data_IF_191975744519
#
_entry.id   IF_191975744519
#
_cell.length_a   1.000
_cell.length_b   1.000
_cell.length_c   1.000
_cell.angle_alpha   90.00
_cell.angle_beta   90.00
_cell.angle_gamma   90.00
#
_symmetry.space_group_name_H-M   'P 1'
#
loop_
_entity.id
_entity.type
_entity.pdbx_description
1 polymer ?
#
# COMPACT_ATOMS: atom_id res chain seq x y z
N UNK A 1 -10.21 -34.33 -15.08
CA UNK A 1 -9.11 -34.62 -16.15
C UNK A 1 -8.45 -36.12 -15.53
N UNK A 2 -9.32 -37.00 -14.83
CA UNK A 2 -8.71 -38.20 -14.43
C UNK A 2 -8.03 -39.05 -15.64
N UNK A 3 -9.19 -39.13 -16.78
CA UNK A 3 -9.04 -40.42 -17.75
C UNK A 3 -8.71 -39.68 -19.08
N UNK A 4 -8.34 -37.93 -19.89
CA UNK A 4 -7.90 -37.28 -20.66
C UNK A 4 -7.81 -35.98 -20.17
N UNK A 5 -6.73 -36.09 -20.87
CA UNK A 5 -5.54 -34.70 -21.17
C UNK A 5 -5.91 -33.49 -20.88
N UNK A 6 -7.28 -33.11 -21.75
CA UNK A 6 -8.37 -32.23 -21.59
C UNK A 6 -9.33 -32.13 -21.12
N UNK A 7 -9.81 -31.16 -20.50
CA UNK A 7 -10.91 -30.70 -19.88
C UNK A 7 -12.16 -31.07 -20.80
N UNK A 8 -13.45 -30.91 -20.46
CA UNK A 8 -14.05 -30.12 -21.37
C UNK A 8 -14.30 -28.81 -21.19
N UNK A 9 -15.54 -28.62 -22.09
CA UNK A 9 -15.74 -27.35 -22.14
C UNK A 9 -16.59 -26.59 -21.03
N UNK A 10 -17.81 -27.77 -20.00
CA UNK A 10 -18.16 -27.36 -18.91
C UNK A 10 -17.27 -27.62 -17.75
N UNK A 11 -16.66 -28.27 -17.56
CA UNK A 11 -15.37 -28.09 -16.67
C UNK A 11 -14.37 -26.85 -16.41
N UNK A 12 -14.15 -26.53 -17.68
CA UNK A 12 -13.66 -24.79 -18.18
C UNK A 12 -14.01 -23.83 -17.44
N UNK A 13 -15.80 -24.13 -17.88
CA UNK A 13 -16.33 -22.58 -17.56
C UNK A 13 -16.83 -22.94 -16.24
N UNK A 14 -16.88 -24.15 -15.50
CA UNK A 14 -16.87 -24.04 -13.95
C UNK A 14 -15.67 -23.45 -13.16
N UNK A 15 -14.75 -23.96 -13.25
CA UNK A 15 -13.24 -23.21 -13.08
C UNK A 15 -13.21 -21.77 -13.38
N UNK A 16 -13.70 -21.30 -14.50
CA UNK A 16 -13.68 -19.64 -14.72
C UNK A 16 -14.59 -18.69 -13.71
N UNK A 17 -15.78 -19.32 -13.80
CA UNK A 17 -17.03 -19.29 -13.17
C UNK A 17 -16.77 -18.83 -11.27
N UNK A 18 -15.66 -20.24 -10.97
CA UNK A 18 -15.47 -20.30 -9.68
C UNK A 18 -14.22 -18.83 -8.79
N UNK A 19 -13.48 -18.90 -10.16
CA UNK A 19 -12.62 -17.33 -10.12
C UNK A 19 -13.20 -16.42 -10.29
N UNK A 20 -14.30 -16.22 -11.47
CA UNK A 20 -15.33 -15.09 -11.05
C UNK A 20 -15.83 -14.70 -9.61
N UNK A 21 -16.60 -15.81 -9.32
CA UNK A 21 -17.61 -15.72 -8.10
C UNK A 21 -16.43 -15.10 -7.08
N UNK A 22 -15.29 -15.43 -7.09
CA UNK A 22 -14.16 -14.39 -6.00
C UNK A 22 -13.50 -15.24 -5.37
N UNK A 23 -13.36 -16.75 -5.29
CA UNK A 23 -12.62 -18.09 -4.63
C UNK A 23 -11.26 -17.37 -5.10
N UNK A 24 -10.86 -17.83 -3.29
CA UNK A 24 -9.18 -17.37 -3.06
C UNK A 24 -8.32 -18.93 -3.69
N UNK A 25 -8.81 -20.04 -4.02
CA UNK A 25 -7.89 -21.10 -4.88
C UNK A 25 -9.15 -21.98 -5.08
N UNK A 26 -8.40 -23.08 -5.59
CA UNK A 26 -9.26 -24.67 -5.86
C UNK A 26 -8.48 -25.41 -5.54
N UNK A 27 -9.37 -26.37 -5.63
CA UNK A 27 -8.70 -28.19 -5.00
C UNK A 27 -8.90 -28.86 -5.82
N UNK A 28 -8.09 -29.46 -6.87
CA UNK A 28 -7.85 -30.56 -7.03
C UNK A 28 -7.91 -32.04 -6.55
N UNK A 29 -8.79 -32.90 -6.69
CA UNK A 29 -9.17 -34.11 -6.03
C UNK A 29 -8.45 -35.38 -6.68
N UNK A 30 -9.24 -36.41 -7.62
CA UNK A 30 -8.93 -36.86 -8.41
C UNK A 30 -7.72 -36.72 -9.15
N UNK A 31 -8.21 -35.42 -9.81
CA UNK A 31 -7.46 -35.48 -11.05
C UNK A 31 -5.49 -35.47 -10.78
N UNK A 32 -5.10 -35.03 -9.75
CA UNK A 32 -4.02 -35.08 -9.06
C UNK A 32 -3.11 -36.33 -7.89
N UNK A 33 -4.40 -36.74 -7.65
CA UNK A 33 -4.65 -37.94 -6.57
C UNK A 33 -3.70 -39.36 -7.20
N UNK A 34 -4.58 -39.55 -8.23
CA UNK A 34 -4.76 -40.69 -9.30
C UNK A 34 -5.01 -40.86 -10.30
N UNK A 35 -5.03 -39.57 -10.62
CA UNK A 35 -5.07 -39.36 -12.26
C UNK A 35 -3.99 -39.80 -13.13
N UNK A 36 -4.22 -40.00 -14.44
CA UNK A 36 -3.41 -40.55 -15.24
C UNK A 36 -2.79 -38.90 -15.94
N UNK A 37 -3.35 -37.66 -15.71
CA UNK A 37 -2.93 -36.72 -15.99
C UNK A 37 -2.18 -35.41 -15.39
N UNK A 38 -1.65 -35.60 -13.80
CA UNK A 38 -1.58 -34.58 -13.08
C UNK A 38 -0.86 -33.90 -13.33
N UNK A 39 -0.21 -33.13 -14.19
CA UNK A 39 0.77 -32.47 -14.70
C UNK A 39 -0.13 -31.00 -15.14
N UNK A 40 -0.59 -31.91 -16.48
CA UNK A 40 -1.28 -31.27 -17.65
C UNK A 40 -3.01 -30.61 -16.88
N UNK A 41 -3.36 -31.67 -15.83
CA UNK A 41 -4.39 -30.93 -15.29
C UNK A 41 -3.86 -29.65 -14.19
N UNK A 42 -2.59 -29.73 -13.56
CA UNK A 42 -2.40 -28.17 -12.75
C UNK A 42 -2.15 -27.14 -13.93
N UNK A 43 -1.56 -27.37 -15.04
CA UNK A 43 -1.26 -26.65 -16.10
C UNK A 43 -2.72 -25.62 -16.55
N UNK A 44 -3.13 -26.68 -17.30
CA UNK A 44 -4.67 -25.95 -17.71
C UNK A 44 -5.33 -25.40 -16.45
N UNK A 45 -5.16 -25.81 -15.00
CA UNK A 45 -6.23 -25.09 -14.73
C UNK A 45 -5.30 -24.11 -13.96
N UNK A 46 -4.16 -23.76 -13.90
CA UNK A 46 -3.44 -22.55 -14.15
C UNK A 46 -3.76 -21.70 -15.20
N UNK A 47 -3.49 -21.98 -16.14
CA UNK A 47 -4.31 -21.41 -17.73
C UNK A 47 -5.45 -20.30 -17.59
N UNK A 48 -6.69 -21.63 -16.98
CA UNK A 48 -7.80 -20.88 -17.34
C UNK A 48 -8.06 -20.27 -15.45
N UNK A 49 -7.53 -20.00 -14.85
CA UNK A 49 -7.67 -19.13 -13.66
C UNK A 49 -6.87 -17.87 -13.96
N UNK A 50 -5.78 -18.09 -14.70
CA UNK A 50 -5.27 -16.58 -14.94
C UNK A 50 -6.31 -15.57 -15.91
N UNK A 51 -6.38 -16.80 -17.46
CA UNK A 51 -7.66 -15.72 -18.44
C UNK A 51 -8.62 -14.98 -17.51
N UNK A 52 -9.24 -16.02 -16.36
CA UNK A 52 -10.57 -15.42 -15.59
C UNK A 52 -10.23 -14.37 -14.53
N UNK A 53 -8.76 -14.25 -14.32
CA UNK A 53 -8.35 -12.85 -13.41
C UNK A 53 -7.96 -11.73 -14.41
N UNK A 54 -7.92 -11.84 -15.32
CA UNK A 54 -7.55 -10.78 -16.23
C UNK A 54 -9.41 -10.46 -17.14
N UNK A 55 -10.17 -11.41 -16.73
CA UNK A 55 -11.51 -11.02 -17.64
C UNK A 55 -12.30 -10.13 -15.74
N UNK A 56 -11.86 -10.09 -14.83
CA UNK A 56 -12.52 -9.21 -13.83
C UNK A 56 -12.18 -7.68 -14.00
N UNK A 57 -13.63 -7.12 -13.68
CA UNK A 57 -13.87 -5.60 -13.66
C UNK A 57 -13.01 -5.06 -12.06
N UNK A 58 -11.75 -5.23 -11.63
CA UNK A 58 -11.65 -4.68 -10.16
C UNK A 58 -11.58 -3.16 -9.92
N UNK A 59 -12.51 -2.46 -10.86
CA UNK A 59 -12.98 -0.91 -10.26
C UNK A 59 -13.97 -1.33 -9.34
N UNK A 60 -14.89 -2.11 -9.95
CA UNK A 60 -16.51 -2.62 -9.49
C UNK A 60 -16.48 -3.19 -8.51
N UNK A 61 -15.21 -4.78 -8.38
CA UNK A 61 -15.73 -5.51 -7.64
C UNK A 61 -14.82 -4.99 -6.24
N UNK A 62 -13.94 -4.04 -6.36
CA UNK A 62 -13.30 -3.31 -5.16
C UNK A 62 -14.47 -1.87 -4.72
N UNK A 63 -15.25 -1.13 -5.57
CA UNK A 63 -16.59 -0.58 -4.63
C UNK A 63 -17.79 -1.73 -4.51
N UNK A 64 -17.94 -2.59 -4.56
CA UNK A 64 -19.02 -3.44 -4.51
C UNK A 64 -18.33 -4.23 -3.25
N UNK A 65 -17.09 -4.50 -2.52
CA UNK A 65 -16.23 -5.12 -1.79
C UNK A 65 -16.12 -3.96 -0.27
N UNK A 66 -16.00 -2.28 -0.84
CA UNK A 66 -16.33 -1.26 0.18
C UNK A 66 -17.26 -1.04 0.41
N UNK A 67 -18.36 -0.94 -0.15
CA UNK A 67 -20.07 -1.19 -0.03
C UNK A 67 -20.56 -2.01 1.45
N UNK A 68 -19.94 -3.72 1.08
CA UNK A 68 -20.68 -4.50 1.39
C UNK A 68 -19.69 -4.68 3.09
N UNK A 69 -18.70 -3.94 2.71
CA UNK A 69 -18.07 -3.92 4.93
C UNK A 69 -19.11 -2.50 5.06
N UNK A 70 -18.87 -1.90 4.66
CA UNK A 70 -19.51 -0.49 5.37
C UNK A 70 -20.80 -1.11 5.81
N UNK A 71 -22.15 -1.57 5.10
CA UNK A 71 -23.20 -2.72 5.30
C UNK A 71 -23.16 -3.09 6.36
N UNK A 72 -22.06 -3.84 6.39
CA UNK A 72 -21.31 -4.83 7.80
C UNK A 72 -20.55 -4.41 8.90
N UNK A 73 -20.96 -2.73 8.69
CA UNK A 73 -20.20 -1.80 10.46
C UNK A 73 -19.02 -2.52 9.90
N UNK A 74 -17.98 -3.32 9.20
CA UNK A 74 -16.49 -3.40 9.08
C UNK A 74 -15.85 -2.62 8.37
N UNK A 75 -16.40 -0.85 8.49
CA UNK A 75 -15.35 0.68 7.83
C UNK A 75 -15.00 0.62 9.06
N UNK A 76 -15.31 0.75 10.68
CA UNK A 76 -15.36 1.63 10.96
C UNK A 76 -14.07 1.13 12.56
N UNK A 77 -12.95 2.02 12.41
CA UNK A 77 -12.26 1.82 13.60
C UNK A 77 -10.52 0.95 13.93
N UNK A 78 -10.95 0.06 12.59
CA UNK A 78 -9.56 -0.60 12.72
C UNK A 78 -8.38 0.21 11.39
N UNK A 79 -7.12 0.27 12.21
CA UNK A 79 -6.07 0.78 11.87
C UNK A 79 -5.60 0.30 10.53
N UNK A 80 -5.33 -0.89 10.96
CA UNK A 80 -5.23 -1.86 9.35
C UNK A 80 -5.65 -1.77 8.35
N UNK A 81 -7.22 -1.65 8.55
CA UNK A 81 -8.08 -2.11 7.97
C UNK A 81 -8.32 -0.54 6.49
N UNK A 82 -8.08 0.32 7.28
CA UNK A 82 -8.02 1.79 6.55
C UNK A 82 -6.64 1.92 6.02
N UNK A 83 -5.88 1.36 6.53
CA UNK A 83 -4.47 1.71 5.73
C UNK A 83 -4.12 0.37 4.64
N UNK A 84 -4.79 -0.60 5.03
CA UNK A 84 -4.74 -1.49 3.77
C UNK A 84 -5.98 -0.97 3.05
N UNK A 85 -7.21 -0.67 2.92
CA UNK A 85 -8.25 -0.17 2.03
C UNK A 85 -7.60 1.02 1.23
N UNK A 86 -6.70 2.00 1.89
CA UNK A 86 -6.46 3.19 1.18
C UNK A 86 -4.85 2.54 0.17
N UNK A 87 -3.89 1.64 0.52
CA UNK A 87 -3.33 1.03 -0.44
C UNK A 87 -3.61 0.21 -1.53
N UNK A 88 -4.82 -0.29 -1.29
CA UNK A 88 -5.31 -0.69 -2.45
C UNK A 88 -5.80 0.01 -3.33
N UNK A 89 -6.38 0.95 -2.48
CA UNK A 89 -7.06 2.42 -3.56
C UNK A 89 -5.82 3.26 -4.44
N UNK A 90 -4.85 3.64 -3.79
CA UNK A 90 -3.46 3.95 -4.27
C UNK A 90 -3.27 3.05 -5.16
N UNK A 91 -2.96 1.82 -5.04
CA UNK A 91 -1.93 0.85 -6.17
C UNK A 91 -3.08 0.94 -7.12
N UNK A 92 -4.31 1.41 -7.28
CA UNK A 92 -5.22 1.10 -8.38
C UNK A 92 -5.17 2.75 -8.84
N UNK A 93 -5.32 3.36 -8.19
CA UNK A 93 -5.19 5.04 -8.61
C UNK A 93 -3.61 5.35 -9.51
N UNK A 94 -2.74 4.72 -8.82
CA UNK A 94 -1.13 5.18 -9.30
C UNK A 94 -0.96 3.63 -9.89
N UNK A 95 -1.48 3.09 -10.58
CA UNK A 95 -1.16 1.66 -11.41
C UNK A 95 -0.02 1.05 -10.57
N UNK A 96 -0.03 0.82 -10.11
CA UNK A 96 1.20 0.00 -9.78
C UNK A 96 1.52 -1.21 -10.14
N UNK A 97 2.38 -1.90 -10.05
CA UNK A 97 2.81 -3.17 -10.56
C UNK A 97 2.53 -4.03 -9.09
N UNK A 98 3.12 -3.75 -7.97
CA UNK A 98 2.94 -4.37 -6.56
C UNK A 98 2.45 -3.47 -5.27
N UNK A 99 2.08 -4.65 -4.82
CA UNK A 99 2.61 -4.40 -2.99
C UNK A 99 2.89 -4.82 -2.27
N UNK A 100 4.24 -4.02 -1.44
CA UNK A 100 5.12 -5.24 -0.86
C UNK A 100 4.39 -4.52 0.81
N UNK A 101 4.32 -5.86 1.96
CA UNK A 101 3.71 -5.73 3.08
C UNK A 101 4.28 -6.59 3.94
N UNK A 102 5.07 -5.31 5.24
CA UNK A 102 5.34 -6.09 5.89
C UNK A 102 4.81 -6.83 6.92
N UNK A 103 5.02 -7.80 7.13
CA UNK A 103 3.86 -8.20 8.22
C UNK A 103 4.52 -9.75 8.86
N UNK A 104 4.03 -10.00 10.49
CA UNK A 104 4.73 -10.99 11.00
C UNK A 104 3.71 -12.00 11.52
N UNK A 105 2.28 -11.51 11.32
CA UNK A 105 0.98 -12.62 11.52
C UNK A 105 0.51 -12.98 10.33
N UNK A 106 0.67 -11.97 9.16
CA UNK A 106 0.04 -12.26 8.25
C UNK A 106 -1.44 -11.24 7.87
N UNK A 107 -1.46 -10.78 9.14
CA UNK A 107 -3.08 -10.38 9.35
C UNK A 107 -2.97 -9.60 8.23
N UNK A 108 -2.09 -8.29 8.23
CA UNK A 108 -2.43 -6.90 7.09
C UNK A 108 -2.37 -7.41 5.89
N UNK A 109 -1.18 -8.80 5.19
CA UNK A 109 -1.14 -8.89 4.01
C UNK A 109 -2.45 -9.32 3.62
N UNK A 110 -3.46 -10.26 4.53
CA UNK A 110 -4.28 -11.16 3.81
C UNK A 110 -5.74 -9.93 4.35
N UNK A 111 -5.38 -8.46 4.91
CA UNK A 111 -6.20 -8.06 4.51
C UNK A 111 -6.58 -6.86 3.56
N UNK A 112 -5.45 -6.76 2.71
CA UNK A 112 -4.75 -5.89 1.61
C UNK A 112 -5.43 -7.15 0.48
N UNK A 113 -5.54 -8.42 0.49
CA UNK A 113 -5.82 -9.65 -0.50
C UNK A 113 -7.44 -9.16 -0.40
N UNK A 114 -7.80 -9.38 0.83
CA UNK A 114 -9.79 -9.88 0.90
C UNK A 114 -9.95 -8.38 0.03
N UNK A 115 -9.20 -6.92 0.08
CA UNK A 115 -9.78 -5.90 -0.67
C UNK A 115 -9.50 -6.35 -2.50
N UNK A 116 -9.26 -6.80 -2.48
CA UNK A 116 -9.14 -7.34 -4.07
C UNK A 116 -8.05 -6.46 -5.09
N UNK A 117 -6.77 -5.79 -4.46
CA UNK A 117 -6.64 -5.14 -5.28
C UNK A 117 -5.91 -5.65 -6.99
N UNK A 118 -5.93 -4.56 -7.90
CA UNK A 118 -5.43 -4.87 -8.91
C UNK A 118 -4.06 -5.41 -9.74
N UNK A 119 -3.11 -5.60 -8.57
CA UNK A 119 -1.87 -5.96 -8.65
C UNK A 119 -1.45 -6.82 -7.94
N UNK A 120 -0.67 -7.43 -7.68
CA UNK A 120 0.08 -8.55 -6.85
C UNK A 120 0.80 -8.05 -5.40
N UNK A 121 0.29 -9.38 -4.62
CA UNK A 121 0.88 -8.37 -3.25
C UNK A 121 2.02 -9.89 -2.78
N UNK A 122 3.45 -8.51 -2.67
CA UNK A 122 4.14 -9.67 -1.81
C UNK A 122 4.23 -9.95 -0.30
N UNK A 123 3.81 -10.48 0.32
CA UNK A 123 3.75 -10.35 1.62
C UNK A 123 5.37 -10.69 2.42
N UNK A 124 6.16 -9.69 3.01
CA UNK A 124 7.08 -9.96 3.59
C UNK A 124 6.82 -10.38 5.06
N UNK A 125 8.01 -11.80 5.48
CA UNK A 125 7.38 -12.51 6.99
C UNK A 125 9.34 -12.72 6.71
N UNK A 126 9.60 -13.26 8.10
CA UNK A 126 10.90 -13.91 8.74
C UNK A 126 9.82 -15.19 8.73
N UNK A 127 8.67 -15.73 9.09
CA UNK A 127 8.34 -16.80 9.76
C UNK A 127 7.62 -17.55 8.56
N UNK A 128 8.13 -18.59 8.12
CA UNK A 128 7.63 -19.81 6.77
C UNK A 128 6.56 -20.17 7.66
N UNK A 129 6.00 -20.72 8.76
CA UNK A 129 4.83 -20.78 8.88
C UNK A 129 3.20 -19.65 8.29
N UNK A 130 3.89 -18.30 8.77
CA UNK A 130 3.02 -17.48 8.26
C UNK A 130 2.71 -17.30 6.54
N UNK A 131 4.01 -17.52 5.92
CA UNK A 131 4.11 -17.52 3.97
C UNK A 131 3.63 -18.69 3.77
N UNK A 132 3.71 -20.09 4.35
CA UNK A 132 2.64 -20.93 3.89
C UNK A 132 0.98 -20.28 4.10
N UNK A 133 0.91 -20.11 5.22
CA UNK A 133 -0.71 -19.61 5.42
C UNK A 133 -1.15 -18.48 4.17
N UNK A 134 -0.08 -17.68 3.85
CA UNK A 134 -0.33 -16.55 2.76
C UNK A 134 -1.03 -17.10 1.70
N UNK A 135 -0.45 -18.32 0.89
CA UNK A 135 -0.64 -19.03 -0.24
C UNK A 135 -2.32 -19.49 -0.44
N UNK A 136 -2.31 -19.89 1.05
CA UNK A 136 -4.39 -19.67 0.70
C UNK A 136 -5.61 -18.50 0.65
N UNK A 137 -4.60 -17.62 -0.05
CA UNK A 137 -4.99 -16.43 0.10
C UNK A 137 -4.87 -15.74 -0.97
N UNK A 138 -5.88 -15.29 -2.44
CA UNK A 138 -5.81 -14.94 -3.87
C UNK A 138 -4.33 -13.55 -3.66
N UNK A 139 -4.16 -13.67 -4.75
CA UNK A 139 -3.23 -12.31 -4.96
C UNK A 139 -1.73 -12.13 -4.05
N UNK A 140 -2.27 -12.90 -2.76
CA UNK A 140 -0.58 -13.31 -2.30
C UNK A 140 0.47 -13.94 -2.60
N UNK A 141 1.29 -13.52 -2.50
CA UNK A 141 2.91 -13.85 -3.25
C UNK A 141 3.86 -13.86 -1.56
N UNK A 142 4.21 -14.68 -0.90
CA UNK A 142 4.42 -14.70 0.03
C UNK A 142 6.29 -14.44 0.05
N UNK A 143 7.25 -13.69 0.93
CA UNK A 143 8.43 -13.83 0.46
C UNK A 143 8.94 -13.67 1.71
N UNK A 144 9.84 -14.90 2.59
CA UNK A 144 10.46 -15.11 3.43
C UNK A 144 11.93 -14.74 3.74
N UNK A 145 12.13 -13.48 4.42
CA UNK A 145 13.57 -13.07 4.73
C UNK A 145 14.31 -13.82 5.37
N UNK A 146 15.44 -14.50 4.86
CA UNK A 146 16.40 -15.06 5.39
C UNK A 146 18.17 -14.46 5.96
N UNK A 147 17.90 -13.14 5.85
CA UNK A 147 19.05 -12.12 6.10
C UNK A 147 19.05 -12.03 7.41
N UNK A 148 20.11 -11.20 8.22
CA UNK A 148 20.32 -10.85 9.67
C UNK A 148 19.30 -9.75 10.06
N UNK A 149 18.69 -10.24 10.86
CA UNK A 149 17.86 -8.66 11.42
C UNK A 149 18.95 -7.91 12.10
N UNK A 150 18.82 -6.93 11.93
CA UNK A 150 19.92 -5.65 12.65
C UNK A 150 18.87 -5.31 13.86
N UNK A 151 19.81 -4.54 14.93
CA UNK A 151 19.26 -3.65 15.83
C UNK A 151 18.39 -2.79 15.68
N UNK A 152 18.37 -1.77 14.54
CA UNK A 152 18.16 -0.38 14.18
C UNK A 152 16.62 -0.88 13.09
N UNK A 153 15.52 -0.93 13.67
CA UNK A 153 14.73 -1.57 13.21
C UNK A 153 14.34 -0.78 11.86
N UNK A 154 14.66 0.44 11.48
CA UNK A 154 14.37 1.05 10.35
C UNK A 154 15.18 0.27 9.14
N UNK A 155 16.51 0.43 9.57
CA UNK A 155 17.46 -0.82 8.69
C UNK A 155 17.07 -2.17 8.16
N UNK A 156 16.65 -2.25 9.39
CA UNK A 156 16.20 -3.84 9.13
C UNK A 156 14.95 -3.99 7.96
N UNK A 157 13.76 -3.23 8.51
CA UNK A 157 12.78 -2.98 7.57
C UNK A 157 13.04 -2.53 6.04
N UNK A 158 14.08 -1.68 5.78
CA UNK A 158 14.51 -1.16 4.78
C UNK A 158 15.23 -2.69 3.50
N UNK A 159 16.11 -3.37 4.79
CA UNK A 159 16.55 -4.61 4.00
C UNK A 159 15.58 -5.38 3.88
N UNK A 160 14.71 -5.64 4.49
CA UNK A 160 13.49 -6.97 4.11
C UNK A 160 13.44 -6.38 2.90
N UNK A 161 12.37 -5.27 2.33
CA UNK A 161 12.01 -4.32 1.59
C UNK A 161 12.85 -4.94 0.38
N UNK A 162 13.85 -3.83 0.62
CA UNK A 162 15.04 -4.50 -0.68
C UNK A 162 15.24 -6.02 -0.75
N UNK A 163 15.57 -6.95 -0.26
CA UNK A 163 15.45 -8.10 -0.18
C UNK A 163 14.26 -8.42 -1.36
N UNK A 164 13.04 -8.35 -0.72
CA UNK A 164 11.82 -8.76 -1.60
C UNK A 164 11.73 -7.83 -2.56
N UNK A 165 12.03 -6.47 -3.16
CA UNK A 165 12.15 -6.22 -4.40
C UNK A 165 13.24 -6.77 -5.24
N UNK A 166 14.25 -7.43 -4.18
CA UNK A 166 15.39 -8.10 -5.55
C UNK A 166 14.60 -9.49 -5.77
N UNK A 167 14.00 -10.16 -4.66
CA UNK A 167 13.15 -11.38 -5.41
C UNK A 167 12.22 -11.04 -6.54
N UNK A 168 11.26 -10.05 -5.94
CA UNK A 168 10.19 -9.96 -7.33
C UNK A 168 10.75 -9.39 -8.83
N UNK A 169 11.91 -8.76 -8.79
CA UNK A 169 12.64 -8.16 -10.30
C UNK A 169 12.98 -9.91 -10.51
N UNK A 170 13.26 -10.92 -9.75
CA UNK A 170 14.11 -11.69 -10.36
C UNK A 170 12.86 -12.58 -11.25
N UNK A 171 11.58 -12.73 -10.73
CA UNK A 171 10.02 -13.36 -10.70
C UNK A 171 9.54 -12.71 -11.82
N UNK A 172 10.12 -11.74 -12.05
CA UNK A 172 9.29 -10.93 -13.30
C UNK A 172 7.95 -9.92 -12.50
N UNK A 173 7.80 -9.76 -11.45
CA UNK A 173 6.78 -9.29 -10.79
C UNK A 173 6.54 -7.48 -10.76
N UNK A 174 7.82 -7.18 -10.95
CA UNK A 174 7.86 -5.91 -10.77
C UNK A 174 9.46 -5.78 -11.91
N UNK A 175 9.46 -4.14 -12.53
CA UNK A 175 10.28 -3.77 -13.64
C UNK A 175 10.78 -2.75 -13.42
N UNK A 176 11.91 -2.26 -13.83
CA UNK A 176 12.58 -1.00 -13.64
C UNK A 176 11.35 0.46 -14.39
N UNK A 177 11.35 1.49 -13.62
CA UNK A 177 10.17 2.26 -14.20
C UNK A 177 8.90 1.72 -13.26
N UNK A 178 8.40 0.43 -12.38
CA UNK A 178 7.65 0.78 -11.76
C UNK A 178 6.98 1.32 -10.64
N UNK A 179 5.24 1.41 -10.30
CA UNK A 179 5.03 2.29 -9.34
C UNK A 179 5.15 0.51 -8.17
N UNK A 180 5.52 1.37 -6.76
CA UNK A 180 4.97 -0.20 -5.45
C UNK A 180 5.05 0.87 -4.89
N UNK A 181 3.78 0.40 -4.05
CA UNK A 181 2.94 0.47 -2.84
C UNK A 181 3.80 -0.06 -1.66
N UNK A 182 4.15 0.26 -0.94
CA UNK A 182 4.90 -0.33 0.61
C UNK A 182 4.28 -0.12 1.97
N UNK A 183 3.83 -0.77 2.64
CA UNK A 183 2.68 -0.89 3.61
C UNK A 183 3.37 -1.82 4.78
N UNK A 184 3.57 -1.11 5.82
CA UNK A 184 4.39 -0.92 6.86
C UNK A 184 3.50 -0.74 8.24
N UNK A 185 4.34 -1.27 9.64
CA UNK A 185 3.45 -0.87 10.74
C UNK A 185 5.08 0.53 10.93
N UNK A 186 4.17 2.16 11.93
CA UNK A 186 5.15 2.82 11.97
C UNK A 186 6.37 2.58 13.55
N UNK A 187 6.50 1.82 13.97
CA UNK A 187 7.39 1.32 14.81
C UNK A 187 7.58 0.08 15.25
N UNK A 188 8.60 -0.73 15.61
CA UNK A 188 8.92 -2.55 15.94
C UNK A 188 7.92 -2.77 16.49
N UNK A 189 7.19 -2.31 17.98
CA UNK A 189 6.48 -2.54 18.66
C UNK A 189 5.12 -2.07 18.41
N UNK A 190 4.72 -1.46 17.36
CA UNK A 190 3.54 -1.29 16.47
C UNK A 190 3.04 -2.94 16.08
N UNK A 191 2.17 -3.58 16.50
CA UNK A 191 1.53 -5.00 16.37
C UNK A 191 0.65 -4.70 14.85
N UNK A 192 -0.10 -3.59 14.52
CA UNK A 192 -0.54 -2.55 13.47
C UNK A 192 0.13 -1.81 12.85
N UNK A 193 -0.30 -2.15 11.14
CA UNK A 193 -0.28 -1.23 9.69
C UNK A 193 -0.29 -0.29 9.61
N UNK A 194 -0.04 0.75 9.70
CA UNK A 194 -0.48 2.55 9.94
C UNK A 194 0.29 2.84 8.92
N UNK A 195 1.66 2.78 8.21
CA UNK A 195 2.53 3.37 7.65
C UNK A 195 2.21 2.87 5.62
N UNK A 196 1.77 3.89 4.79
CA UNK A 196 1.58 3.38 3.50
C UNK A 196 2.74 4.33 2.66
N UNK A 197 2.88 3.69 1.73
CA UNK A 197 4.18 4.74 0.99
C UNK A 197 4.42 4.55 -0.35
N UNK A 198 4.63 5.15 -1.36
CA UNK A 198 4.82 5.03 -3.14
C UNK A 198 5.88 5.39 -3.45
N UNK A 199 6.26 4.18 -4.03
CA UNK A 199 7.94 4.21 -4.89
C UNK A 199 7.71 3.81 -6.63
N UNK A 200 8.70 5.01 -7.07
CA UNK A 200 8.93 4.83 -8.02
C UNK A 200 10.63 3.87 -8.14
N UNK A 201 10.20 3.08 -8.92
CA UNK A 201 11.72 1.80 -8.63
C UNK A 201 12.19 2.31 -10.13
N UNK A 202 13.80 2.62 -9.68
CA UNK A 202 14.75 3.16 -10.73
C UNK A 202 14.98 1.70 -11.54
N UNK A 203 15.56 1.98 -12.80
CA UNK A 203 16.01 0.88 -13.41
C UNK A 203 17.29 0.09 -12.95
N UNK A 204 18.08 0.96 -12.24
CA UNK A 204 19.23 0.68 -11.40
C UNK A 204 19.16 -0.14 -9.95
N UNK A 205 19.62 -0.91 -9.65
CA UNK A 205 19.37 -1.61 -8.40
C UNK A 205 19.82 -0.93 -6.78
N UNK A 206 19.40 0.24 -6.96
CA UNK A 206 19.25 1.34 -5.97
C UNK A 206 18.70 0.71 -4.75
N UNK A 207 19.13 0.91 -4.04
CA UNK A 207 18.50 0.43 -2.34
C UNK A 207 17.86 1.08 -2.34
N UNK A 208 16.63 1.21 -2.02
CA UNK A 208 15.61 2.32 -1.45
C UNK A 208 15.75 2.64 0.01
N UNK A 209 15.47 3.49 0.83
CA UNK A 209 15.62 4.26 1.96
C UNK A 209 14.00 4.09 2.05
N UNK A 210 13.34 3.55 2.98
CA UNK A 210 11.61 3.47 3.31
C UNK A 210 11.40 4.51 4.25
N UNK A 211 12.04 3.75 5.80
CA UNK A 211 11.25 4.24 6.94
C UNK A 211 12.53 5.71 7.18
N UNK A 212 13.51 5.63 6.67
CA UNK A 212 14.28 6.89 6.74
C UNK A 212 14.86 6.68 8.55
N UNK A 213 16.25 6.05 8.55
CA UNK A 213 16.74 6.49 9.82
C UNK A 213 17.23 8.24 9.10
N UNK A 214 17.13 9.34 10.19
CA UNK A 214 17.30 10.57 9.79
C UNK A 214 18.40 11.25 8.78
N UNK A 215 17.98 11.72 7.83
CA UNK A 215 19.03 12.33 7.16
C UNK A 215 20.32 13.05 7.70
N UNK A 216 21.09 12.56 8.08
CA UNK A 216 22.99 13.12 8.65
C UNK A 216 22.93 13.82 7.10
N UNK A 217 22.58 13.48 6.39
CA UNK A 217 23.09 13.56 4.90
C UNK A 217 21.88 14.90 4.49
N UNK A 218 22.07 15.91 5.10
CA UNK A 218 22.89 17.31 4.38
C UNK A 218 23.69 17.79 6.10
N UNK A 219 24.10 17.02 6.96
CA UNK A 219 25.27 18.11 8.01
C UNK A 219 26.22 18.01 7.63
N UNK A 220 27.26 17.22 6.35
CA UNK A 220 28.02 17.47 5.95
C UNK A 220 28.46 18.53 4.59
N UNK A 221 27.43 18.54 4.08
CA UNK A 221 27.25 19.38 2.71
C UNK A 221 26.78 20.98 2.92
N UNK A 222 25.41 20.75 3.90
CA UNK A 222 24.82 21.93 4.62
C UNK A 222 26.13 22.34 5.72
N UNK A 223 26.97 21.80 6.40
CA UNK A 223 27.98 22.29 7.31
C UNK A 223 28.99 23.00 6.69
N UNK A 224 29.30 22.08 5.48
CA UNK A 224 30.33 22.79 4.04
C UNK A 224 29.89 24.37 3.68
N UNK A 225 28.53 24.16 3.18
CA UNK A 225 27.56 25.42 2.64
C UNK A 225 27.56 26.17 3.70
N UNK A 226 27.24 25.77 5.05
CA UNK A 226 27.38 26.79 6.39
C UNK A 226 28.96 27.29 6.81
N UNK A 227 29.74 26.60 6.83
CA UNK A 227 31.15 26.90 6.58
C UNK A 227 31.52 28.14 5.07
N UNK A 228 31.43 27.91 4.38
CA UNK A 228 31.34 28.53 3.05
C UNK A 228 30.96 30.25 3.38
N UNK A 229 29.29 30.14 3.99
CA UNK A 229 28.58 30.87 3.94
C UNK A 229 29.18 32.12 5.08
N UNK A 230 29.77 31.13 5.89
CA UNK A 230 30.24 31.90 6.96
C UNK A 230 31.59 32.47 6.83
N UNK A 231 32.58 32.09 6.02
CA UNK A 231 33.69 32.56 5.91
C UNK A 231 33.65 33.79 4.46
N UNK A 232 32.44 33.61 3.76
CA UNK A 232 32.16 34.69 2.86
C UNK A 232 31.28 36.08 3.74
N UNK A 233 31.42 36.06 4.79
CA UNK A 233 30.76 36.75 5.91
C UNK A 233 31.83 37.48 6.61
N UNK A 234 32.86 36.81 6.75
CA UNK A 234 34.45 37.44 7.26
C UNK A 234 35.02 38.58 6.58
N UNK A 235 34.58 38.18 5.19
CA UNK A 235 35.31 39.12 3.99
C UNK A 235 35.20 40.31 3.22
N UNK A 236 33.71 40.61 4.01
CA UNK A 236 32.80 41.80 3.46
C UNK A 236 32.83 42.65 5.14
N UNK A 237 33.80 43.51 5.10
CA UNK A 237 33.82 44.96 5.90
C UNK A 237 32.99 46.27 5.13
N UNK A 238 31.81 45.89 5.36
CA UNK A 238 30.90 46.92 4.82
C UNK A 238 29.99 47.22 5.38
N UNK A 239 29.40 48.65 6.27
CA UNK A 239 28.50 49.01 6.11
C UNK A 239 26.93 48.52 7.35
N UNK A 240 26.93 49.14 8.63
CA UNK A 240 25.69 49.26 9.56
C UNK A 240 24.24 49.27 8.42
N UNK A 241 23.48 48.70 7.68
CA UNK A 241 22.31 49.34 7.56
C UNK A 241 21.34 48.00 6.64
N UNK A 242 21.68 46.91 7.36
CA UNK A 242 21.21 45.87 6.91
C UNK A 242 20.22 45.03 8.44
N UNK A 243 20.38 45.22 9.11
CA UNK A 243 19.38 44.69 10.42
C UNK A 243 18.75 44.76 10.82
N UNK A 244 17.87 46.22 10.09
CA UNK A 244 16.51 46.20 10.05
C UNK A 244 15.11 45.73 9.26
N UNK A 245 15.45 45.20 8.37
CA UNK A 245 14.86 44.67 6.90
C UNK A 245 14.97 43.54 7.54
N UNK A 246 15.47 42.68 8.39
CA UNK A 246 15.17 41.43 9.02
C UNK A 246 14.23 41.00 10.35
N UNK A 247 13.85 41.84 10.61
CA UNK A 247 12.86 42.21 11.77
C UNK A 247 11.54 42.29 11.40
N UNK A 248 11.59 42.51 10.40
CA UNK A 248 9.85 43.25 9.67
C UNK A 248 9.40 42.07 8.54
N UNK A 249 10.26 40.73 8.59
CA UNK A 249 9.86 39.54 7.65
C UNK A 249 9.26 38.75 8.63
N UNK A 250 10.41 38.55 9.65
CA UNK A 250 9.96 37.66 11.11
C UNK A 250 8.22 37.53 11.95
N UNK A 251 8.10 39.68 11.71
CA UNK A 251 6.42 39.24 12.50
C UNK A 251 4.90 39.09 11.43
N UNK A 252 6.13 38.88 9.89
CA UNK A 252 4.60 38.73 9.32
C UNK A 252 4.32 37.39 9.29
N UNK A 253 5.19 35.89 9.68
CA UNK A 253 4.84 34.64 9.48
C UNK A 253 3.92 34.43 10.49
N UNK A 254 3.64 34.45 11.69
CA UNK A 254 2.99 34.41 12.74
C UNK A 254 1.42 34.60 12.71
N UNK A 255 1.11 34.51 11.70
CA UNK A 255 -0.76 34.41 12.24
C UNK A 255 -0.57 32.67 11.72
N UNK A 256 -1.63 32.55 12.30
CA UNK A 256 -2.16 30.98 12.29
C UNK A 256 -3.36 31.49 11.89
N UNK A 257 -4.45 30.29 11.42
CA UNK A 257 -5.63 30.82 10.58
C UNK A 257 -6.98 30.79 11.60
N UNK A 258 -6.95 31.62 12.41
CA UNK A 258 -8.05 31.75 12.87
C UNK A 258 -9.38 31.47 12.28
N UNK A 259 -10.15 30.02 11.87
CA UNK A 259 -11.48 30.55 11.41
C UNK A 259 -12.14 30.68 12.73
N UNK A 260 -12.85 32.54 12.33
CA UNK A 260 -13.85 32.57 13.69
C UNK A 260 -15.13 32.42 12.57
N UNK A 261 -16.07 31.06 13.29
CA UNK A 261 -17.73 30.97 13.47
C UNK A 261 -18.07 32.46 13.94
N UNK A 262 -18.73 33.26 13.45
CA UNK A 262 -19.46 34.17 13.76
C UNK A 262 -20.85 33.89 14.10
N UNK A 263 -21.31 33.74 15.24
CA UNK A 263 -22.99 33.66 15.48
C UNK A 263 -23.10 34.95 15.77
N UNK A 264 -23.98 35.52 14.77
CA UNK A 264 -24.48 36.72 15.08
C UNK A 264 -25.66 36.38 16.18
N UNK A 265 -25.26 36.69 17.41
CA UNK A 265 -26.50 36.80 18.26
C UNK A 265 -27.04 39.03 17.90
N UNK A 266 -28.65 38.66 17.43
CA UNK A 266 -29.29 39.50 17.43
C UNK A 266 -30.87 39.36 17.99
N UNK A 267 -31.41 39.60 18.78
CA UNK A 267 -32.82 39.87 19.74
C UNK A 267 -32.83 41.17 19.30
N UNK A 268 -33.99 41.86 18.44
CA UNK A 268 -35.30 41.50 19.36
C UNK A 268 -36.67 41.89 18.12
N UNK A 269 -37.62 41.73 17.97
CA UNK A 269 -39.40 42.08 18.19
C UNK A 269 -39.74 42.07 16.66
N UNK A 270 -40.83 41.50 16.86
CA UNK A 270 -41.72 41.23 16.58
C UNK A 270 -42.38 40.59 15.03
N UNK A 271 -43.58 39.61 15.20
CA UNK A 271 -44.64 40.26 14.16
C UNK A 271 -45.02 39.14 13.06
N UNK A 272 -45.99 38.05 13.14
CA UNK A 272 -46.76 37.59 11.30
C UNK A 272 -46.15 36.59 10.49
N UNK A 273 -47.33 35.38 11.75
CA UNK A 273 -48.11 34.96 10.42
C UNK A 273 -47.65 34.44 9.16
N UNK A 274 -47.03 33.04 8.80
CA UNK A 274 -47.74 32.25 7.88
C UNK A 274 -46.84 30.75 7.10
N UNK A 275 -47.42 29.73 7.69
CA UNK A 275 -47.31 28.92 6.63
C UNK A 275 -46.83 28.96 5.46
N UNK A 276 -45.70 28.65 5.02
CA UNK A 276 -45.79 27.73 3.73
C UNK A 276 -44.85 26.33 4.02
N UNK A 277 -45.24 25.23 3.23
CA UNK A 277 -45.37 23.99 3.77
C UNK A 277 -44.91 23.31 2.30
N UNK A 278 -44.63 22.46 1.93
CA UNK A 278 -44.16 21.24 0.84
C UNK A 278 -43.61 21.95 -0.53
N UNK A 279 -42.61 20.89 -0.71
CA UNK A 279 -42.82 19.49 -1.20
C UNK A 279 -41.03 18.68 -1.71
N UNK A 280 -41.30 17.44 -1.36
CA UNK A 280 -40.04 16.54 -1.67
C UNK A 280 -38.49 16.68 -2.01
#
# INVERSE_FOLDING_TARGET
>A
MVTKPRPTRAESSDIANAVLDGADGLVLTMETSWGRFPLESVSVVDHICREAERAIFHYETREQLKQCRLLRGKACGDIRAVTGGSAVEAAASCGASAIFVVTTTGASAMFIAMSRPPCSVVAVTIDASVARHCYAYRGLHPFVYTGTCDEDWAVDIDNRINAAIAHARCTGLVKGGDRIVVVTGSDATSRSTNTMQIFTLEEEHSKLRIIGSSNELTTTEARQRLAELRIAQQGDTFGETGFDQMRQIRYSQSRQPRFSVMLGSGKNVFGGVNDIRVPL
#
